data_IF_232689169083
#
_entry.id   IF_232689169083
#
_cell.length_a   1.000
_cell.length_b   1.000
_cell.length_c   1.000
_cell.angle_alpha   90.00
_cell.angle_beta   90.00
_cell.angle_gamma   90.00
#
_symmetry.space_group_name_H-M   'P 1'
#
loop_
_entity.id
_entity.type
_entity.pdbx_description
1 polymer ?
#
# COMPACT_ATOMS: atom_id res chain seq x y z
N UNK A 1 -17.89 -18.04 4.23
CA UNK A 1 -18.82 -17.65 5.64
C UNK A 1 -17.27 -18.35 6.40
N UNK A 2 -16.48 -17.03 6.57
CA UNK A 2 -15.18 -17.68 7.31
C UNK A 2 -15.48 -17.44 9.08
N UNK A 3 -16.00 -18.65 9.86
CA UNK A 3 -16.12 -17.92 11.00
C UNK A 3 -15.64 -17.38 11.99
N UNK A 4 -14.44 -16.64 12.14
CA UNK A 4 -13.31 -16.01 12.77
C UNK A 4 -13.34 -14.62 13.09
N UNK A 5 -13.90 -14.01 12.31
CA UNK A 5 -13.89 -11.93 11.33
C UNK A 5 -14.93 -11.66 12.76
N UNK A 6 -15.98 -12.48 12.93
CA UNK A 6 -17.03 -11.73 13.71
C UNK A 6 -17.10 -11.24 15.02
N UNK A 7 -15.93 -11.96 16.00
CA UNK A 7 -15.75 -11.79 17.56
C UNK A 7 -15.42 -10.12 17.80
N UNK A 8 -14.44 -9.33 16.79
CA UNK A 8 -13.37 -7.90 17.65
C UNK A 8 -14.71 -6.64 17.22
N UNK A 9 -15.86 -7.07 16.52
CA UNK A 9 -15.94 -5.85 16.31
C UNK A 9 -17.89 -5.52 16.59
N UNK A 10 -18.08 -6.35 17.46
CA UNK A 10 -19.84 -6.12 17.84
C UNK A 10 -20.03 -5.20 18.19
N UNK A 11 -19.51 -4.46 19.00
CA UNK A 11 -19.42 -3.38 20.32
C UNK A 11 -19.61 -2.18 19.95
N UNK A 12 -19.12 -2.02 18.81
CA UNK A 12 -18.74 -0.41 18.41
C UNK A 12 -19.67 0.38 17.48
N UNK A 13 -20.34 0.07 16.98
CA UNK A 13 -21.37 0.54 15.73
C UNK A 13 -23.14 0.12 15.80
N UNK A 14 -23.78 0.79 17.23
CA UNK A 14 -25.37 0.45 16.81
C UNK A 14 -25.77 1.80 17.27
N UNK A 15 -25.51 3.47 16.75
CA UNK A 15 -25.66 4.42 16.83
C UNK A 15 -26.13 5.36 15.35
N UNK A 16 -25.90 4.36 13.87
CA UNK A 16 -25.98 5.05 12.84
C UNK A 16 -26.87 3.69 12.23
N UNK A 17 -28.02 3.61 11.58
CA UNK A 17 -28.71 2.81 11.40
C UNK A 17 -28.03 2.31 10.26
N UNK A 18 -27.05 1.34 9.88
CA UNK A 18 -26.31 0.63 9.04
C UNK A 18 -26.90 -1.14 9.04
N UNK A 19 -27.22 -1.54 8.08
CA UNK A 19 -28.06 -2.98 8.41
C UNK A 19 -26.87 -3.85 7.48
N UNK A 20 -25.86 -4.22 8.16
CA UNK A 20 -24.55 -4.84 7.80
C UNK A 20 -25.02 -6.47 7.23
N UNK A 21 -26.61 -6.57 6.86
CA UNK A 21 -26.79 -7.50 6.35
C UNK A 21 -26.62 -6.99 4.77
N UNK A 22 -27.85 -6.12 4.76
CA UNK A 22 -27.72 -5.43 3.21
C UNK A 22 -25.74 -5.33 2.78
N UNK A 23 -25.21 -4.96 3.57
CA UNK A 23 -23.40 -4.40 3.09
C UNK A 23 -22.97 -5.76 2.61
N UNK A 24 -23.15 -6.91 3.69
CA UNK A 24 -22.42 -8.07 3.29
C UNK A 24 -22.85 -8.82 2.47
N UNK A 25 -24.28 -8.47 1.93
CA UNK A 25 -24.76 -9.01 0.88
C UNK A 25 -24.34 -8.67 -0.56
N UNK A 26 -24.45 -7.11 -0.61
CA UNK A 26 -23.40 -6.50 -1.84
C UNK A 26 -22.10 -6.59 -2.12
N UNK A 27 -21.50 -6.99 -1.12
CA UNK A 27 -20.08 -7.17 -1.07
C UNK A 27 -19.89 -8.85 -1.77
N UNK A 28 -20.98 -9.55 -1.79
CA UNK A 28 -20.88 -10.68 -2.35
C UNK A 28 -20.47 -11.03 -3.76
N UNK A 29 -21.06 -9.64 -4.82
CA UNK A 29 -20.60 -9.19 -5.85
C UNK A 29 -19.52 -8.60 -6.54
N UNK A 30 -18.20 -8.09 -5.25
CA UNK A 30 -17.40 -7.95 -5.81
C UNK A 30 -16.43 -9.02 -5.85
N UNK A 31 -16.35 -9.95 -6.85
CA UNK A 31 -15.05 -10.83 -7.34
C UNK A 31 -14.64 -10.12 -8.02
N UNK A 32 -14.15 -9.05 -8.32
CA UNK A 32 -13.04 -8.40 -9.33
C UNK A 32 -12.06 -7.88 -8.51
N UNK A 33 -10.73 -8.60 -8.75
CA UNK A 33 -9.33 -7.49 -8.78
C UNK A 33 -9.74 -6.77 -9.60
N UNK A 34 -9.91 -5.39 -9.06
CA UNK A 34 -10.08 -4.25 -10.22
C UNK A 34 -8.40 -4.17 -10.08
N UNK A 35 -7.71 -4.53 -10.75
CA UNK A 35 -6.28 -4.01 -11.20
C UNK A 35 -6.10 -2.38 -10.93
N UNK A 36 -5.44 -1.68 -9.54
CA UNK A 36 -5.00 -0.57 -9.78
C UNK A 36 -4.19 0.18 -10.85
N UNK A 37 -4.94 1.14 -11.55
CA UNK A 37 -4.80 1.83 -13.01
C UNK A 37 -4.78 1.20 -14.28
N UNK A 38 -5.70 0.67 -14.79
CA UNK A 38 -6.35 0.74 -16.34
C UNK A 38 -6.14 1.73 -17.04
N UNK A 39 -5.43 2.72 -16.73
CA UNK A 39 -5.49 4.03 -18.27
C UNK A 39 -4.15 4.48 -18.53
N UNK A 40 -3.70 4.40 -19.42
CA UNK A 40 -2.51 5.20 -20.15
C UNK A 40 -2.09 6.17 -18.76
N UNK A 41 -0.62 5.76 -18.49
CA UNK A 41 -0.27 6.78 -17.77
C UNK A 41 0.75 7.79 -18.62
N UNK A 42 -0.33 8.94 -19.50
CA UNK A 42 -0.19 9.92 -20.08
C UNK A 42 0.29 10.92 -19.44
N UNK A 43 0.14 11.23 -18.17
CA UNK A 43 0.22 12.32 -17.47
C UNK A 43 2.47 12.45 -17.11
N UNK A 44 2.66 13.45 -16.54
CA UNK A 44 4.07 13.54 -16.11
C UNK A 44 4.72 12.46 -14.98
N UNK A 45 3.81 12.08 -14.31
CA UNK A 45 4.26 10.96 -13.83
C UNK A 45 4.14 9.93 -14.15
N UNK A 46 3.76 9.32 -15.11
CA UNK A 46 3.68 8.33 -15.47
C UNK A 46 5.56 8.12 -17.15
N UNK A 47 5.49 9.22 -17.33
CA UNK A 47 6.32 9.64 -18.12
C UNK A 47 8.04 9.01 -17.06
N UNK A 48 8.15 9.46 -15.45
CA UNK A 48 9.09 9.56 -14.89
C UNK A 48 8.99 7.78 -14.27
N UNK A 49 7.90 6.88 -14.45
CA UNK A 49 7.81 5.87 -14.09
C UNK A 49 8.21 5.24 -15.16
N UNK A 50 7.93 5.30 -16.38
CA UNK A 50 8.67 5.15 -17.56
C UNK A 50 9.92 4.98 -17.51
N UNK A 51 10.93 6.20 -17.06
CA UNK A 51 12.13 6.35 -17.21
C UNK A 51 12.69 4.99 -16.03
N UNK A 52 12.05 5.19 -15.16
CA UNK A 52 12.55 4.56 -14.02
C UNK A 52 12.84 3.19 -14.35
N UNK A 53 11.72 2.78 -15.14
CA UNK A 53 11.11 1.67 -15.37
C UNK A 53 11.70 0.72 -16.17
N UNK A 54 12.73 1.57 -17.61
CA UNK A 54 13.09 1.40 -18.84
C UNK A 54 14.79 1.42 -18.66
N UNK A 55 15.18 1.47 -17.86
CA UNK A 55 16.28 1.76 -17.11
C UNK A 55 17.16 0.32 -16.79
N UNK A 56 17.94 -0.03 -17.23
CA UNK A 56 18.94 -1.18 -17.19
C UNK A 56 19.10 -1.82 -15.65
N UNK A 57 19.41 -0.82 -15.29
CA UNK A 57 19.38 -1.35 -13.83
C UNK A 57 17.92 -2.09 -13.15
N UNK A 58 16.82 -2.48 -13.19
CA UNK A 58 15.49 -2.91 -13.17
C UNK A 58 15.55 -4.46 -13.98
N UNK A 59 16.99 -4.45 -14.61
CA UNK A 59 16.44 -6.20 -15.61
C UNK A 59 18.03 -6.45 -14.67
N UNK A 60 18.79 -5.82 -14.04
CA UNK A 60 20.18 -6.47 -13.70
C UNK A 60 19.36 -6.68 -11.80
N UNK A 61 18.09 -6.09 -11.89
CA UNK A 61 17.49 -6.22 -10.42
C UNK A 61 16.74 -7.85 -10.64
N UNK A 62 15.91 -7.85 -11.67
CA UNK A 62 15.14 -9.04 -11.55
C UNK A 62 15.84 -10.36 -11.93
N UNK A 63 17.36 -10.37 -12.44
CA UNK A 63 17.96 -10.97 -12.55
C UNK A 63 18.53 -11.52 -11.38
N UNK A 64 18.80 -10.59 -10.54
CA UNK A 64 19.36 -10.97 -8.96
C UNK A 64 17.91 -11.61 -8.12
N UNK A 65 16.67 -11.38 -8.23
CA UNK A 65 15.56 -11.48 -8.22
C UNK A 65 15.82 -13.37 -8.14
N UNK A 66 15.49 -13.72 -9.47
CA UNK A 66 15.40 -14.93 -10.08
C UNK A 66 17.03 -16.12 -9.83
N UNK A 67 18.22 -15.06 -9.62
CA UNK A 67 19.11 -16.32 -8.99
C UNK A 67 18.82 -16.45 -7.36
N UNK A 68 17.87 -15.57 -6.52
CA UNK A 68 17.37 -15.81 -5.19
C UNK A 68 16.46 -16.61 -4.46
N UNK A 69 15.85 -17.55 -6.14
CA UNK A 69 14.93 -17.85 -6.16
C UNK A 69 13.68 -16.92 -5.34
N UNK A 70 13.51 -16.02 -5.36
CA UNK A 70 12.27 -15.14 -4.78
C UNK A 70 10.84 -15.44 -6.20
N UNK A 71 9.43 -15.15 -5.80
CA UNK A 71 8.48 -15.43 -6.04
C UNK A 71 8.76 -13.77 -6.52
N UNK A 72 8.30 -13.77 -7.89
CA UNK A 72 7.57 -12.27 -8.43
C UNK A 72 6.17 -11.77 -7.88
N UNK A 73 5.42 -12.87 -7.52
CA UNK A 73 4.45 -12.84 -6.67
C UNK A 73 3.64 -13.66 -5.89
N UNK A 74 2.74 -13.28 -4.86
CA UNK A 74 3.00 -14.17 -3.98
C UNK A 74 3.27 -13.53 -2.72
N UNK A 75 2.60 -14.28 -1.29
CA UNK A 75 2.89 -13.87 0.04
C UNK A 75 4.70 -13.27 0.10
N UNK A 76 5.25 -12.81 0.68
CA UNK A 76 6.78 -12.64 0.41
C UNK A 76 7.01 -12.58 -0.44
N UNK A 77 6.82 -12.49 -1.74
CA UNK A 77 7.14 -12.05 -3.24
C UNK A 77 7.39 -10.67 -3.45
N UNK A 78 8.84 -10.24 -4.94
CA UNK A 78 9.02 -9.53 -4.74
C UNK A 78 8.91 -7.68 -5.23
N UNK A 79 7.65 -8.29 -5.98
CA UNK A 79 6.34 -7.21 -5.91
C UNK A 79 5.90 -6.47 -5.10
N UNK A 80 5.11 -7.66 -4.07
CA UNK A 80 4.77 -6.79 -3.22
C UNK A 80 5.50 -5.79 -1.86
N UNK A 81 6.67 -6.84 -1.93
CA UNK A 81 7.79 -6.59 -1.15
C UNK A 81 8.15 -4.68 -2.10
N UNK A 82 8.36 -4.98 -3.07
CA UNK A 82 8.80 -3.37 -3.63
C UNK A 82 7.88 -2.55 -3.44
N UNK A 83 6.34 -2.55 -3.95
CA UNK A 83 5.73 -1.83 -4.01
C UNK A 83 5.10 -1.19 -2.17
N UNK A 84 5.28 -1.80 -1.35
CA UNK A 84 5.11 -1.50 0.24
C UNK A 84 6.71 -1.00 0.48
N UNK A 85 7.83 -1.18 0.00
CA UNK A 85 8.86 -0.06 0.09
C UNK A 85 8.89 1.30 -0.48
N UNK A 86 8.50 1.13 -1.58
CA UNK A 86 7.90 2.62 -2.12
C UNK A 86 7.06 3.38 -1.64
N UNK A 87 5.97 2.97 -1.29
CA UNK A 87 4.63 3.50 -0.64
C UNK A 87 5.46 4.08 1.33
N UNK A 88 6.25 3.17 1.82
CA UNK A 88 6.92 3.68 2.84
C UNK A 88 7.65 4.51 2.75
N UNK A 89 8.65 4.77 1.69
CA UNK A 89 9.83 5.66 1.30
C UNK A 89 9.35 6.83 0.80
N UNK A 90 7.68 6.83 0.39
CA UNK A 90 7.07 7.96 -0.63
C UNK A 90 6.21 8.52 0.33
N UNK A 91 5.77 8.25 1.24
CA UNK A 91 4.96 8.53 2.84
C UNK A 91 5.84 9.23 3.60
N UNK A 92 6.98 8.60 4.10
CA UNK A 92 7.68 8.90 5.09
C UNK A 92 8.90 10.99 4.37
N UNK A 93 8.91 10.50 2.87
CA UNK A 93 9.56 11.54 2.34
C UNK A 93 8.21 13.28 2.70
N UNK A 94 6.77 13.05 2.19
CA UNK A 94 5.94 13.62 2.23
C UNK A 94 5.56 14.09 3.89
N UNK A 95 5.77 12.45 4.70
CA UNK A 95 6.06 12.97 6.20
C UNK A 95 6.76 14.57 6.83
N UNK A 96 7.82 13.85 6.23
CA UNK A 96 9.19 15.31 6.61
C UNK A 96 8.83 16.34 5.96
N UNK A 97 8.49 16.49 5.02
CA UNK A 97 8.09 17.89 4.51
C UNK A 97 6.65 18.44 5.23
N UNK A 98 5.58 17.85 5.54
CA UNK A 98 5.18 18.28 6.11
C UNK A 98 5.02 18.87 7.58
N UNK A 99 5.91 17.81 8.71
CA UNK A 99 6.51 18.21 9.77
C UNK A 99 7.47 19.25 9.62
N UNK A 100 8.72 19.41 8.84
CA UNK A 100 9.86 20.34 8.74
C UNK A 100 10.99 19.66 9.78
N UNK A 101 10.53 17.81 9.95
CA UNK A 101 11.40 17.69 10.66
C UNK A 101 11.34 16.06 10.34
N UNK A 102 12.48 15.37 10.66
CA UNK A 102 12.75 13.85 10.15
C UNK A 102 12.31 13.12 11.07
N UNK A 103 12.00 11.64 11.05
CA UNK A 103 11.86 10.72 12.22
C UNK A 103 12.71 10.54 13.20
N UNK A 104 12.48 11.25 14.22
CA UNK A 104 13.58 10.96 15.36
C UNK A 104 14.24 12.15 15.40
N UNK A 105 14.21 13.18 14.74
CA UNK A 105 14.73 14.52 15.07
C UNK A 105 14.51 15.00 16.48
N UNK A 106 15.69 15.39 17.05
CA UNK A 106 15.36 16.45 18.46
C UNK A 106 14.26 17.06 17.97
N UNK A 107 14.27 17.92 16.80
CA UNK A 107 12.99 19.52 16.61
C UNK A 107 11.50 18.70 16.87
N UNK A 108 11.33 17.08 16.73
CA UNK A 108 9.82 16.96 17.01
C UNK A 108 9.52 16.37 18.02
N UNK A 109 10.71 16.51 19.27
CA UNK A 109 10.71 16.38 20.52
C UNK A 109 9.47 16.96 21.17
N UNK A 110 8.10 16.27 21.58
CA UNK A 110 7.44 17.58 22.14
C UNK A 110 6.59 18.03 21.56
N UNK A 111 6.39 17.69 20.08
CA UNK A 111 5.51 18.17 18.87
C UNK A 111 4.11 17.29 19.67
N UNK A 112 3.12 17.80 19.67
CA UNK A 112 1.80 17.12 19.57
C UNK A 112 1.80 15.73 18.82
N UNK A 113 2.64 15.16 18.17
CA UNK A 113 2.17 13.71 17.46
C UNK A 113 3.46 12.86 17.74
N UNK A 114 4.60 13.77 18.78
CA UNK A 114 5.92 12.88 19.50
C UNK A 114 5.21 11.81 20.31
N UNK A 115 4.77 10.53 19.79
CA UNK A 115 4.69 9.43 21.42
C UNK A 115 6.13 8.28 20.83
#
# INVERSE_FOLDING_TARGET
MIPWVGKKYRNVCTDVGVDWRRVLLESSAQEGVEVFGSGPLDGAGGRSVDALVDGPWLDALLERVDEQGLGLTGEGGFLPALVKAVLERGLAAELSDHLGYDRGDPAGRGAPNSR
#
